data_IF_398605467801
#
_entry.id   IF_398605467801
#
_cell.length_a   1.000
_cell.length_b   1.000
_cell.length_c   1.000
_cell.angle_alpha   90.00
_cell.angle_beta   90.00
_cell.angle_gamma   90.00
#
_symmetry.space_group_name_H-M   'P 1'
#
loop_
_entity.id
_entity.type
_entity.pdbx_description
1 polymer ?
#
# COMPACT_ATOMS: atom_id res chain seq x y z
N UNK A 1 -21.51 14.75 -12.31
CA UNK A 1 -20.39 14.81 -13.32
C UNK A 1 -19.60 13.24 -13.37
N UNK A 2 -19.62 12.72 -14.18
CA UNK A 2 -19.31 11.33 -14.29
C UNK A 2 -17.79 11.10 -13.66
N UNK A 3 -16.52 11.78 -13.97
CA UNK A 3 -15.42 11.91 -13.72
C UNK A 3 -15.55 11.82 -12.20
N UNK A 4 -16.13 12.67 -11.42
CA UNK A 4 -15.79 13.05 -9.96
C UNK A 4 -17.07 11.92 -9.40
N UNK A 5 -17.74 11.49 -9.81
CA UNK A 5 -18.70 10.20 -9.35
C UNK A 5 -18.15 9.25 -9.47
N UNK A 6 -16.86 8.84 -10.52
CA UNK A 6 -16.39 7.73 -10.90
C UNK A 6 -15.03 7.63 -9.42
N UNK A 7 -14.20 8.69 -9.55
CA UNK A 7 -13.40 8.97 -8.09
C UNK A 7 -13.60 8.38 -7.09
N UNK A 8 -14.71 9.34 -6.58
CA UNK A 8 -15.52 8.46 -5.06
C UNK A 8 -16.01 7.37 -5.26
N UNK A 9 -16.53 6.94 -6.04
CA UNK A 9 -16.82 5.39 -6.13
C UNK A 9 -15.84 4.79 -5.41
N UNK A 10 -14.67 4.59 -6.44
CA UNK A 10 -13.22 3.96 -6.06
C UNK A 10 -12.46 4.22 -4.66
N UNK A 11 -12.66 5.41 -4.43
CA UNK A 11 -12.91 5.83 -3.08
C UNK A 11 -13.67 5.33 -2.10
N UNK A 12 -14.61 5.26 -1.83
CA UNK A 12 -15.97 4.80 -1.36
C UNK A 12 -15.68 3.09 -1.44
N UNK A 13 -15.02 2.44 -2.13
CA UNK A 13 -14.94 0.86 -2.54
C UNK A 13 -13.91 0.48 -1.14
N UNK A 14 -12.55 1.68 -0.99
CA UNK A 14 -11.57 1.83 -0.01
C UNK A 14 -12.26 1.64 1.40
N UNK A 15 -12.46 0.67 2.21
CA UNK A 15 -12.52 0.61 3.35
C UNK A 15 -12.44 1.57 4.20
N UNK A 16 -13.74 2.27 5.02
CA UNK A 16 -13.91 3.61 5.51
C UNK A 16 -13.42 3.38 6.97
N UNK A 17 -13.44 2.19 7.28
CA UNK A 17 -12.21 1.88 8.68
C UNK A 17 -11.34 1.46 8.67
N UNK A 18 -10.16 2.28 8.20
CA UNK A 18 -8.71 2.59 7.76
C UNK A 18 -8.13 3.52 8.64
N UNK A 19 -7.24 3.17 9.71
CA UNK A 19 -5.90 4.43 10.11
C UNK A 19 -4.77 4.43 8.78
N UNK A 20 -4.71 5.37 8.39
CA UNK A 20 -3.42 5.40 7.43
C UNK A 20 -2.04 6.10 8.83
N UNK A 21 -1.11 4.99 9.24
CA UNK A 21 0.02 5.58 9.92
C UNK A 21 1.19 5.46 8.74
N UNK A 22 1.61 7.16 9.21
CA UNK A 22 2.85 7.33 8.61
C UNK A 22 3.91 8.04 9.79
N UNK A 23 4.96 7.58 8.98
CA UNK A 23 6.64 8.33 9.70
C UNK A 23 6.44 9.84 10.13
N UNK A 24 6.86 10.34 11.03
CA UNK A 24 6.50 11.60 11.61
C UNK A 24 5.61 12.49 11.93
N UNK A 25 5.91 13.61 12.97
CA UNK A 25 4.61 14.25 13.34
C UNK A 25 4.63 15.40 13.02
N UNK A 26 3.24 16.02 12.29
CA UNK A 26 3.58 17.29 11.56
C UNK A 26 3.02 18.09 13.44
N UNK A 27 3.51 18.51 13.13
CA UNK A 27 3.62 20.05 14.48
C UNK A 27 2.75 20.97 13.91
N UNK A 28 1.20 21.46 14.26
CA UNK A 28 1.04 22.23 13.19
C UNK A 28 1.45 23.78 14.10
N UNK A 29 2.18 23.66 14.81
CA UNK A 29 2.58 25.16 15.92
C UNK A 29 4.19 25.31 14.86
N UNK A 30 4.88 25.03 13.72
CA UNK A 30 5.79 25.48 13.12
C UNK A 30 7.08 25.06 14.07
N UNK A 31 6.84 23.87 14.50
CA UNK A 31 7.63 22.65 14.50
C UNK A 31 8.92 23.03 13.41
N UNK A 32 9.75 22.99 13.83
CA UNK A 32 11.30 22.51 13.11
C UNK A 32 11.59 21.25 11.97
N UNK A 33 11.92 21.35 10.76
CA UNK A 33 12.11 20.60 10.26
C UNK A 33 13.07 19.01 10.68
N UNK A 34 13.83 19.91 11.84
CA UNK A 34 14.82 18.82 12.47
C UNK A 34 13.98 17.75 13.28
N UNK A 35 12.77 17.79 13.26
CA UNK A 35 11.80 16.61 14.45
C UNK A 35 11.20 15.44 13.07
N UNK A 36 11.63 15.34 11.70
CA UNK A 36 11.02 14.49 10.91
C UNK A 36 12.22 13.89 10.46
N UNK A 37 13.81 14.34 10.94
CA UNK A 37 14.62 13.55 10.56
C UNK A 37 15.56 12.68 11.99
N UNK A 38 14.97 13.14 13.13
CA UNK A 38 14.49 12.44 14.09
C UNK A 38 13.80 10.92 14.68
N UNK A 39 12.73 11.01 13.49
CA UNK A 39 11.48 9.73 13.62
C UNK A 39 12.16 8.76 13.63
N UNK A 40 11.57 7.66 14.45
CA UNK A 40 12.22 6.40 14.33
C UNK A 40 11.12 5.81 13.24
N UNK A 41 11.99 4.64 12.00
CA UNK A 41 11.45 4.15 11.00
C UNK A 41 9.92 3.22 11.44
N UNK A 42 8.87 3.33 10.94
CA UNK A 42 7.52 2.38 10.70
C UNK A 42 8.44 1.07 9.99
N UNK A 43 8.53 -0.06 11.00
CA UNK A 43 8.64 -1.01 10.56
C UNK A 43 7.52 -2.03 9.94
N UNK A 44 7.90 -3.48 9.36
CA UNK A 44 7.66 -4.05 9.29
C UNK A 44 7.14 -4.96 10.79
N UNK A 45 7.81 -4.90 11.78
CA UNK A 45 7.65 -5.28 13.06
C UNK A 45 6.74 -4.38 13.87
N UNK A 46 6.52 -3.15 13.59
CA UNK A 46 5.38 -2.48 13.84
C UNK A 46 4.31 -2.79 13.66
N UNK A 47 3.99 -3.30 12.36
CA UNK A 47 3.07 -3.94 11.75
C UNK A 47 2.44 -4.99 12.30
N UNK A 48 3.55 -5.60 12.57
CA UNK A 48 2.97 -6.88 13.25
C UNK A 48 2.51 -6.90 14.68
N UNK A 49 3.17 -5.72 15.23
CA UNK A 49 2.51 -5.81 17.17
C UNK A 49 1.37 -5.00 16.89
N UNK A 50 0.73 -4.07 15.74
CA UNK A 50 -0.15 -3.42 15.59
C UNK A 50 -1.35 -3.98 15.39
N UNK A 51 -1.33 -5.70 14.80
CA UNK A 51 -2.17 -6.49 14.39
C UNK A 51 -2.52 -7.23 15.90
N UNK A 52 -1.74 -7.12 16.82
CA UNK A 52 -2.01 -7.76 18.04
C UNK A 52 -3.47 -6.94 18.60
N UNK A 53 -3.53 -5.61 18.22
CA UNK A 53 -4.46 -4.81 18.45
C UNK A 53 -5.75 -5.64 19.09
N UNK A 54 -6.87 -5.56 20.04
CA UNK A 54 -8.30 -5.92 19.97
C UNK A 54 -8.90 -5.57 19.04
N UNK A 55 -8.72 -4.14 18.57
CA UNK A 55 -9.48 -3.52 17.55
C UNK A 55 -9.00 -4.47 16.11
N UNK A 56 -7.34 -4.30 15.63
CA UNK A 56 -7.38 -4.69 14.31
C UNK A 56 -7.72 -5.84 13.75
N UNK A 57 -8.56 -5.65 12.52
CA UNK A 57 -8.82 -6.34 11.91
C UNK A 57 -7.75 -6.68 10.58
N UNK A 58 -7.05 -6.23 10.00
CA UNK A 58 -5.79 -6.42 9.22
C UNK A 58 -4.84 -5.15 9.27
N UNK A 59 -3.48 -5.20 9.82
CA UNK A 59 -2.54 -4.31 9.12
C UNK A 59 -2.05 -4.98 8.12
N UNK A 60 -1.38 -3.71 7.19
CA UNK A 60 -0.81 -3.39 6.22
C UNK A 60 0.50 -2.69 5.77
N UNK A 61 1.76 -2.78 5.96
CA UNK A 61 2.67 -2.05 5.86
C UNK A 61 3.26 -1.79 4.10
N UNK A 62 3.07 -0.54 3.66
CA UNK A 62 3.45 -0.67 2.41
C UNK A 62 4.77 -0.17 2.16
N UNK A 63 5.04 -0.43 0.52
CA UNK A 63 6.07 0.92 0.28
C UNK A 63 5.87 0.73 -1.11
N UNK A 64 6.47 1.81 -1.70
CA UNK A 64 5.98 2.33 -3.22
C UNK A 64 7.19 2.42 -3.89
N UNK A 65 7.37 2.40 -5.09
CA UNK A 65 8.83 3.07 -5.97
C UNK A 65 8.34 2.91 -7.50
N UNK A 66 9.03 3.03 -8.74
CA UNK A 66 9.58 3.30 -9.43
C UNK A 66 10.51 2.21 -9.61
N UNK A 67 10.41 1.19 -10.35
CA UNK A 67 11.50 -0.29 -10.95
C UNK A 67 11.59 -0.28 -12.77
N UNK A 68 12.62 -0.98 -12.95
CA UNK A 68 12.44 -1.26 -14.54
C UNK A 68 12.16 -3.02 -13.89
N UNK A 69 11.23 -3.16 -14.98
CA UNK A 69 10.78 -4.81 -14.54
C UNK A 69 11.51 -4.79 -16.10
N UNK A 70 12.23 -6.57 -15.70
CA UNK A 70 12.49 -7.08 -17.12
C UNK A 70 11.42 -9.04 -17.52
N UNK A 71 11.48 -9.15 -18.57
CA UNK A 71 10.63 -10.24 -18.70
C UNK A 71 10.79 -10.21 -20.09
N UNK A 72 11.03 -12.07 -20.92
CA UNK A 72 10.62 -12.22 -22.08
C UNK A 72 11.97 -11.07 -23.32
N UNK A 73 12.87 -10.61 -22.61
CA UNK A 73 13.59 -9.79 -23.34
C UNK A 73 13.10 -8.28 -23.71
N UNK A 74 11.96 -8.20 -22.99
CA UNK A 74 11.60 -7.20 -22.88
C UNK A 74 11.78 -6.11 -21.48
N UNK A 75 12.46 -4.78 -21.40
CA UNK A 75 12.16 -3.50 -19.82
C UNK A 75 10.82 -3.25 -20.53
N UNK A 76 10.37 -2.55 -18.75
CA UNK A 76 9.32 -0.95 -18.78
C UNK A 76 9.29 -1.20 -17.60
N UNK A 77 9.35 0.79 -17.51
CA UNK A 77 9.33 1.07 -16.08
C UNK A 77 8.24 0.99 -15.95
N UNK A 78 8.05 0.71 -14.25
CA UNK A 78 6.71 0.65 -13.53
C UNK A 78 6.40 1.28 -12.44
N UNK A 79 5.25 1.12 -11.84
CA UNK A 79 5.42 1.83 -10.26
C UNK A 79 4.95 0.27 -10.01
N UNK A 80 5.77 -0.44 -8.55
CA UNK A 80 5.76 -1.60 -7.54
C UNK A 80 5.65 -1.33 -6.08
N UNK A 81 4.36 -1.81 -5.88
CA UNK A 81 3.88 -1.69 -4.48
C UNK A 81 4.45 -3.00 -3.93
N UNK A 82 4.95 -2.54 -2.47
CA UNK A 82 4.96 -3.44 -1.93
C UNK A 82 3.67 -3.78 -0.71
N UNK A 83 3.06 -4.52 -0.61
CA UNK A 83 1.72 -4.76 -0.07
C UNK A 83 1.19 -6.29 0.39
N UNK A 84 0.92 -6.48 1.64
CA UNK A 84 0.48 -7.68 2.02
C UNK A 84 -0.58 -8.56 1.53
N UNK A 85 -1.00 -9.76 1.80
CA UNK A 85 -1.90 -10.64 0.93
C UNK A 85 -3.88 -9.84 1.11
N UNK A 86 -3.69 -8.99 2.30
CA UNK A 86 -4.92 -8.90 2.24
C UNK A 86 -5.38 -7.66 1.54
N UNK A 87 -4.23 -6.71 0.94
CA UNK A 87 -4.47 -5.51 0.07
C UNK A 87 -5.69 -5.90 -1.01
N UNK A 88 -5.56 -6.38 -1.37
CA UNK A 88 -6.80 -6.27 -2.57
C UNK A 88 -7.73 -6.68 -2.52
N UNK A 89 -8.32 -7.61 -1.66
CA UNK A 89 -9.69 -7.77 -0.99
C UNK A 89 -9.88 -5.94 0.03
N UNK A 90 -9.08 -5.56 0.45
CA UNK A 90 -9.19 -4.26 1.35
C UNK A 90 -9.37 -2.94 0.05
N UNK A 91 -8.94 -3.25 -0.76
CA UNK A 91 -8.85 -1.85 -1.80
C UNK A 91 -9.46 -2.14 -2.73
N UNK A 92 -10.50 -3.32 -2.76
CA UNK A 92 -11.35 -4.03 -3.64
C UNK A 92 -11.42 -4.13 -5.69
N UNK A 93 -9.85 -4.93 -5.21
CA UNK A 93 -9.03 -5.27 -6.62
C UNK A 93 -9.36 -6.75 -6.44
N UNK A 94 -9.61 -6.78 -7.84
CA UNK A 94 -9.70 -8.37 -8.12
C UNK A 94 -8.62 -9.15 -9.46
N UNK A 95 -8.31 -10.20 -9.06
CA UNK A 95 -7.69 -11.64 -10.10
C UNK A 95 -7.83 -11.35 -11.05
N UNK A 96 -7.56 -11.55 -12.01
CA UNK A 96 -8.09 -12.13 -13.66
C UNK A 96 -7.58 -13.42 -13.60
N UNK A 97 -6.16 -13.75 -13.62
CA UNK A 97 -5.59 -15.04 -13.76
C UNK A 97 -4.80 -15.65 -12.50
N UNK A 98 -4.37 -16.66 -12.00
CA UNK A 98 -3.92 -16.85 -11.30
C UNK A 98 -4.25 -16.43 -9.77
N UNK A 99 -3.88 -16.10 -8.80
CA UNK A 99 -4.03 -15.35 -7.23
C UNK A 99 -2.99 -14.31 -6.61
N UNK A 100 -2.98 -13.84 -5.94
CA UNK A 100 -2.97 -12.64 -5.39
C UNK A 100 -1.35 -12.91 -4.55
N UNK A 101 -1.01 -12.57 -4.04
CA UNK A 101 0.09 -12.49 -2.87
C UNK A 101 -0.69 -13.45 -1.86
N UNK A 102 0.52 -14.63 -1.36
CA UNK A 102 0.09 -15.69 -0.54
C UNK A 102 0.20 -14.67 1.28
N UNK A 103 -0.09 -15.97 2.23
CA UNK A 103 -0.02 -15.51 3.83
C UNK A 103 1.04 -16.04 3.98
N UNK A 104 2.41 -15.60 3.48
CA UNK A 104 3.54 -15.85 3.79
C UNK A 104 4.36 -14.88 4.90
N UNK A 105 5.12 -15.69 5.77
CA UNK A 105 5.79 -14.74 6.93
C UNK A 105 6.39 -13.24 6.49
N UNK A 106 5.72 -12.73 7.23
CA UNK A 106 6.02 -10.88 6.67
C UNK A 106 7.22 -10.87 6.40
N UNK A 107 7.99 -11.12 7.55
CA UNK A 107 9.52 -10.89 7.46
C UNK A 107 10.36 -11.62 6.49
N UNK A 108 10.08 -12.93 6.17
CA UNK A 108 11.00 -13.49 4.88
C UNK A 108 9.80 -13.72 3.78
N UNK A 109 9.31 -13.47 3.22
CA UNK A 109 8.01 -13.33 2.09
C UNK A 109 8.91 -14.31 1.01
N UNK A 110 8.07 -15.05 0.19
CA UNK A 110 8.55 -15.71 -0.92
C UNK A 110 8.90 -14.41 -1.93
N UNK A 111 9.80 -14.45 -2.81
CA UNK A 111 9.46 -13.45 -4.19
C UNK A 111 9.07 -13.94 -5.14
N UNK A 112 7.87 -13.41 -4.96
CA UNK A 112 6.46 -14.03 -6.17
C UNK A 112 5.64 -11.68 -6.48
N UNK A 113 5.49 -12.29 -7.80
CA UNK A 113 5.20 -10.96 -8.19
C UNK A 113 3.26 -10.90 -9.00
N UNK A 114 2.68 -10.05 -8.45
CA UNK A 114 1.09 -10.13 -9.59
C UNK A 114 1.47 -9.03 -10.16
N UNK A 115 0.95 -9.21 -11.56
CA UNK A 115 1.30 -8.18 -12.31
C UNK A 115 -0.37 -7.80 -12.42
N UNK A 116 -0.16 -6.34 -13.29
CA UNK A 116 -1.15 -5.12 -13.46
C UNK A 116 -1.31 -5.80 -14.88
N UNK A 117 -3.03 -5.33 -15.17
CA UNK A 117 -3.30 -5.84 -16.58
C UNK A 117 -2.56 -4.94 -17.53
N UNK A 118 -1.98 -4.07 -17.42
CA UNK A 118 -1.15 -2.93 -18.35
C UNK A 118 0.31 -3.95 -18.55
N UNK A 119 1.06 -4.34 -17.38
CA UNK A 119 2.24 -4.53 -17.38
C UNK A 119 2.71 -6.01 -18.00
N UNK A 120 1.28 -7.22 -17.99
CA UNK A 120 0.71 -8.20 -18.41
C UNK A 120 1.33 -8.10 -19.75
N UNK A 121 -0.08 -7.35 -20.12
CA UNK A 121 0.47 -6.99 -22.01
C UNK A 121 1.48 -6.73 -22.57
N UNK A 122 2.33 -5.79 -22.42
CA UNK A 122 3.52 -4.98 -22.37
C UNK A 122 4.55 -6.01 -22.39
N UNK A 123 4.61 -7.03 -21.89
CA UNK A 123 5.84 -8.00 -21.05
C UNK A 123 5.65 -9.06 -21.66
N UNK A 124 4.67 -9.65 -22.02
CA UNK A 124 4.25 -11.31 -22.20
C UNK A 124 2.86 -10.98 -23.50
N UNK A 125 2.60 -10.01 -23.65
CA UNK A 125 1.48 -10.44 -24.90
C UNK A 125 0.05 -11.11 -24.28
N UNK A 126 0.07 -11.38 -25.48
CA UNK A 126 -1.45 -12.84 -25.18
C UNK A 126 -0.68 -13.97 -24.91
N UNK A 127 0.78 -14.44 -24.51
CA UNK A 127 1.41 -15.19 -23.81
C UNK A 127 0.93 -15.31 -22.56
N UNK A 128 0.26 -16.89 -21.44
CA UNK A 128 0.64 -16.54 -20.34
C UNK A 128 1.67 -16.67 -19.55
N UNK A 129 1.22 -15.50 -18.55
CA UNK A 129 3.12 -14.69 -17.67
C UNK A 129 2.94 -15.76 -16.37
N UNK A 130 1.97 -16.97 -15.81
CA UNK A 130 1.88 -17.46 -14.58
C UNK A 130 3.67 -18.09 -14.77
N UNK A 131 3.99 -18.44 -13.55
CA UNK A 131 5.09 -19.35 -13.32
C UNK A 131 6.32 -18.41 -14.22
N UNK A 132 6.25 -17.65 -14.75
CA UNK A 132 7.65 -16.75 -15.19
C UNK A 132 8.03 -16.13 -14.25
N UNK A 133 9.47 -16.09 -14.84
CA UNK A 133 10.59 -15.36 -14.16
C UNK A 133 10.73 -14.23 -14.72
N UNK A 134 10.98 -13.09 -13.66
CA UNK A 134 11.23 -11.60 -13.93
C UNK A 134 12.24 -11.07 -12.88
N UNK A 135 12.72 -10.00 -13.58
CA UNK A 135 13.31 -9.05 -12.56
C UNK A 135 12.82 -7.75 -12.41
N UNK A 136 12.94 -7.57 -11.10
CA UNK A 136 12.47 -6.36 -11.00
C UNK A 136 13.62 -5.41 -10.15
N UNK A 137 14.29 -4.54 -10.46
CA UNK A 137 15.39 -3.35 -10.29
C UNK A 137 16.76 -4.46 -9.99
N UNK A 138 16.74 -5.98 -10.54
CA UNK A 138 17.45 -6.28 -10.34
C UNK A 138 17.53 -8.17 -9.61
N UNK A 139 16.64 -7.80 -9.10
CA UNK A 139 15.86 -9.15 -8.06
C UNK A 139 14.84 -9.89 -8.92
N UNK A 140 15.24 -11.34 -8.66
CA UNK A 140 14.27 -12.44 -10.10
C UNK A 140 13.25 -12.46 -8.72
N UNK A 141 11.87 -12.66 -9.50
CA UNK A 141 10.77 -12.87 -8.77
C UNK A 141 9.77 -14.08 -9.35
N UNK A 142 8.84 -14.16 -9.46
CA UNK A 142 8.25 -15.68 -9.97
C UNK A 142 6.48 -15.34 -9.92
N UNK A 143 5.79 -14.91 -11.27
CA UNK A 143 4.97 -14.06 -11.40
C UNK A 143 4.00 -15.52 -11.44
N UNK A 144 2.85 -15.16 -10.16
CA UNK A 144 1.52 -15.86 -9.64
C UNK A 144 0.69 -15.63 -10.15
N UNK A 145 -0.05 -14.15 -10.28
CA UNK A 145 -0.79 -13.98 -10.83
C UNK A 145 -1.07 -12.28 -11.99
N UNK A 146 -2.16 -12.15 -12.25
CA UNK A 146 -2.34 -10.74 -13.23
C UNK A 146 -3.90 -9.98 -12.54
N UNK A 147 -4.20 -8.88 -12.13
CA UNK A 147 -4.97 -7.88 -11.71
C UNK A 147 -6.28 -7.92 -13.20
N UNK A 148 -7.12 -8.04 -12.55
CA UNK A 148 -7.94 -7.54 -13.68
C UNK A 148 -7.95 -6.26 -13.43
N UNK A 149 -8.84 -5.52 -14.91
CA UNK A 149 -8.03 -4.05 -15.01
C UNK A 149 -8.52 -3.12 -14.48
N UNK A 150 -8.25 -2.40 -14.03
CA UNK A 150 -8.46 -0.91 -12.74
C UNK A 150 -8.57 0.24 -13.63
N UNK A 151 -7.85 0.38 -14.43
CA UNK A 151 -7.98 1.85 -15.25
C UNK A 151 -7.01 2.82 -14.26
N UNK A 152 -7.23 4.17 -14.91
CA UNK A 152 -7.22 5.04 -13.91
C UNK A 152 -7.42 5.87 -12.40
N UNK A 153 -7.19 6.17 -11.90
CA UNK A 153 -7.52 6.83 -10.66
C UNK A 153 -6.47 7.93 -10.30
N UNK A 154 -7.26 9.17 -9.64
CA UNK A 154 -6.57 10.04 -9.81
C UNK A 154 -5.11 10.29 -10.45
N UNK A 155 -5.13 9.91 -11.69
CA UNK A 155 -4.01 10.36 -12.52
C UNK A 155 -2.75 9.09 -12.19
N UNK A 156 -2.76 8.29 -11.66
CA UNK A 156 -2.21 7.03 -11.46
C UNK A 156 -2.87 5.19 -12.66
N UNK A 157 -2.31 5.26 -13.25
CA UNK A 157 -2.38 4.19 -13.94
C UNK A 157 -2.52 2.68 -13.13
N UNK A 158 -3.43 2.27 -12.46
CA UNK A 158 -3.23 1.14 -11.51
C UNK A 158 -3.11 0.32 -12.46
N UNK A 159 -3.28 -0.19 -13.68
CA UNK A 159 -2.72 -1.54 -15.25
C UNK A 159 -1.40 -1.00 -14.76
N UNK A 160 -0.85 -0.72 -14.89
CA UNK A 160 0.86 -0.19 -14.72
C UNK A 160 1.51 -0.24 -13.98
N UNK A 161 1.58 -1.28 -13.10
CA UNK A 161 1.91 -1.54 -11.72
C UNK A 161 2.26 -2.80 -11.62
N UNK A 162 2.90 -3.14 -10.27
CA UNK A 162 3.23 -4.52 -10.11
C UNK A 162 3.05 -4.59 -8.40
N UNK A 163 2.94 -5.46 -7.57
CA UNK A 163 2.81 -6.07 -6.57
C UNK A 163 3.84 -7.05 -5.82
N UNK A 164 4.64 -6.88 -5.21
CA UNK A 164 5.52 -7.74 -4.46
C UNK A 164 4.85 -7.49 -2.98
N UNK A 165 5.49 -8.54 -2.32
CA UNK A 165 5.58 -8.65 -1.01
C UNK A 165 6.53 -7.41 0.01
N UNK A 166 6.22 -6.94 1.10
CA UNK A 166 6.72 -5.77 1.19
C UNK A 166 8.11 -5.68 1.74
N UNK A 167 8.51 -6.60 2.51
CA UNK A 167 9.72 -7.27 2.53
C UNK A 167 10.66 -6.82 1.53
N UNK A 168 10.41 -8.33 0.28
CA UNK A 168 11.04 -7.57 -1.05
C UNK A 168 11.06 -6.30 -1.59
N UNK A 169 9.84 -5.37 -1.30
CA UNK A 169 10.14 -3.91 -1.86
C UNK A 169 11.09 -3.19 -0.86
N UNK A 170 11.04 -3.71 -0.13
CA UNK A 170 12.25 -2.61 0.75
C UNK A 170 13.48 -3.39 0.16
N UNK A 171 13.70 -4.49 -0.13
CA UNK A 171 15.24 -5.09 -0.76
C UNK A 171 15.16 -4.00 -1.61
N UNK A 172 14.68 -4.19 -2.64
CA UNK A 172 14.42 -3.86 -4.42
C UNK A 172 14.89 -2.20 -4.32
N UNK A 173 13.66 -1.19 -3.11
CA UNK A 173 14.13 0.11 -2.96
C UNK A 173 15.40 0.08 -2.15
N UNK A 174 16.17 -0.79 -1.32
CA UNK A 174 17.41 -0.29 -0.54
C UNK A 174 16.49 0.58 0.59
N UNK A 175 15.16 0.13 1.56
CA UNK A 175 14.88 0.86 2.22
C UNK A 175 15.17 0.23 3.64
N UNK A 176 14.90 0.99 4.78
CA UNK A 176 14.93 0.27 6.13
C UNK A 176 13.34 0.76 6.35
N UNK A 177 12.81 0.99 6.16
CA UNK A 177 11.31 1.22 6.96
C UNK A 177 10.39 1.28 5.64
N UNK A 178 9.29 0.99 5.99
CA UNK A 178 7.91 0.98 5.23
C UNK A 178 7.35 2.63 5.30
N UNK A 179 6.63 3.01 4.32
CA UNK A 179 5.94 4.50 4.00
C UNK A 179 5.07 4.90 4.76
N UNK A 180 4.40 3.43 4.95
CA UNK A 180 2.64 3.92 5.59
C UNK A 180 2.67 2.59 6.26
N UNK A 181 1.62 2.37 7.36
CA UNK A 181 0.96 1.40 7.49
C UNK A 181 -0.63 1.80 7.80
N UNK A 182 -1.32 0.63 7.11
CA UNK A 182 -2.66 0.83 7.45
C UNK A 182 -3.29 -0.32 8.12
N UNK A 183 -4.12 0.65 9.44
CA UNK A 183 -4.88 -0.18 10.24
C UNK A 183 -6.20 -0.42 10.34
N UNK A 184 -6.54 -1.57 9.66
CA UNK A 184 -8.06 -2.02 9.34
C UNK A 184 -8.80 -2.38 10.74
N UNK A 185 -9.46 -1.53 11.21
CA UNK A 185 -10.33 -1.88 12.32
C UNK A 185 -11.81 -2.41 12.23
N UNK A 186 -12.68 -3.25 13.35
CA UNK A 186 -13.93 -3.31 13.35
C UNK A 186 -14.65 -2.66 13.13
N UNK A 187 -15.76 -2.76 12.48
CA UNK A 187 -16.73 -1.53 12.39
C UNK A 187 -17.49 -1.01 13.34
N UNK A 188 -17.40 -1.57 14.53
CA UNK A 188 -18.20 -1.56 15.73
C UNK A 188 -16.94 -0.90 16.53
N UNK A 189 -15.51 -0.60 16.59
CA UNK A 189 -14.83 -0.08 17.43
C UNK A 189 -15.16 1.58 17.28
N UNK A 190 -15.05 1.65 18.81
CA UNK A 190 -14.83 3.06 19.53
C UNK A 190 -13.49 3.70 18.61
N UNK A 191 -13.87 5.02 17.62
CA UNK A 191 -12.45 5.38 16.91
C UNK A 191 -11.57 5.64 17.87
N UNK A 192 -12.06 6.45 18.99
CA UNK A 192 -10.93 7.06 19.85
C UNK A 192 -10.22 6.16 20.51
N UNK A 193 -11.08 4.94 20.95
CA UNK A 193 -9.89 4.12 21.33
C UNK A 193 -9.00 2.88 20.60
N UNK A 194 -9.89 3.06 19.12
CA UNK A 194 -8.48 2.57 18.44
C UNK A 194 -7.16 3.42 18.17
N UNK A 195 -7.49 5.32 18.03
CA UNK A 195 -6.58 5.49 17.95
C UNK A 195 -5.49 5.61 19.36
N UNK A 196 -6.06 5.95 20.25
CA UNK A 196 -5.50 5.29 21.46
C UNK A 196 -4.34 4.09 21.55
N UNK A 197 -5.19 3.13 21.43
CA UNK A 197 -4.63 1.86 21.28
C UNK A 197 -3.73 1.66 20.25
N UNK A 198 -3.55 2.28 18.72
CA UNK A 198 -2.45 2.67 18.44
C UNK A 198 -1.46 2.92 19.01
N UNK A 199 -1.32 4.65 19.23
CA UNK A 199 -0.83 5.32 20.20
C UNK A 199 0.54 4.47 21.21
N UNK A 200 -0.56 3.95 22.20
CA UNK A 200 0.09 3.46 23.24
C UNK A 200 0.76 2.25 22.62
N UNK A 201 0.67 1.19 21.61
CA UNK A 201 1.70 0.29 20.74
C UNK A 201 2.79 0.74 20.11
N UNK A 202 2.51 1.68 19.67
CA UNK A 202 3.63 2.61 18.68
C UNK A 202 4.38 3.63 19.57
N UNK A 203 4.07 4.38 20.88
CA UNK A 203 5.14 4.96 21.50
C UNK A 203 5.57 3.96 22.45
N UNK A 204 4.79 2.88 22.88
CA UNK A 204 6.20 1.45 24.06
C UNK A 204 7.01 1.44 23.22
N UNK A 205 6.89 0.58 21.48
CA UNK A 205 8.04 0.59 20.64
C UNK A 205 8.83 1.83 20.37
N UNK A 206 8.67 2.68 19.70
CA UNK A 206 9.01 3.91 19.53
C UNK A 206 9.83 5.05 20.60
N UNK A 207 9.09 4.99 21.80
CA UNK A 207 9.45 5.52 23.07
C UNK A 207 9.56 6.93 23.05
N UNK A 208 8.34 7.43 22.02
CA UNK A 208 7.72 8.67 21.72
C UNK A 208 6.68 8.44 20.57
N UNK A 209 6.09 9.47 20.54
CA UNK A 209 4.82 10.02 19.08
C UNK A 209 5.61 10.53 18.46
N UNK A 210 6.43 9.67 17.59
CA UNK A 210 6.77 9.73 16.16
C UNK A 210 6.59 9.54 14.55
N UNK A 211 4.76 9.37 14.66
CA UNK A 211 4.40 9.50 13.72
C UNK A 211 2.83 9.54 13.91
N UNK A 212 2.19 10.14 12.51
CA UNK A 212 0.74 10.24 12.38
C UNK A 212 -0.18 9.39 11.41
N UNK A 213 -1.53 9.20 12.74
CA UNK A 213 -2.15 8.88 11.83
C UNK A 213 -3.85 9.68 11.38
N UNK A 214 -4.00 9.27 10.44
CA UNK A 214 -4.98 9.17 9.64
C UNK A 214 -5.93 8.79 9.16
N UNK A 215 -7.43 9.01 9.08
CA UNK A 215 -8.68 8.70 8.97
C UNK A 215 -9.07 8.43 7.69
N UNK A 216 -9.23 7.20 6.95
CA UNK A 216 -9.41 7.46 6.05
C UNK A 216 -10.53 8.07 4.77
N UNK A 217 -11.70 8.04 6.17
CA UNK A 217 -12.47 9.37 5.87
C UNK A 217 -12.23 10.49 5.70
N UNK A 218 -11.70 10.96 6.56
CA UNK A 218 -10.72 12.48 6.20
C UNK A 218 -10.29 12.39 5.04
N UNK A 219 -9.78 11.38 4.45
CA UNK A 219 -8.65 11.65 2.63
C UNK A 219 -10.14 11.75 1.85
N UNK A 220 -11.31 11.32 2.54
CA UNK A 220 -12.13 11.61 1.27
C UNK A 220 -12.95 12.59 1.56
N UNK A 221 -12.86 13.22 2.34
CA UNK A 221 -13.81 14.61 2.78
C UNK A 221 -12.84 15.40 2.15
N UNK A 222 -11.81 15.28 2.31
CA UNK A 222 -10.34 16.00 1.70
C UNK A 222 -10.30 16.28 0.28
N UNK A 223 -10.49 14.92 -0.23
CA UNK A 223 -10.69 15.17 -1.89
C UNK A 223 -11.62 15.52 -2.54
N UNK A 224 -13.30 14.82 -1.82
CA UNK A 224 -14.28 15.86 -2.01
C UNK A 224 -14.31 17.27 -2.73
N UNK A 225 -13.76 18.25 -1.34
CA UNK A 225 -13.64 19.49 -0.79
C UNK A 225 -12.81 19.48 -2.11
N UNK A 226 -11.61 19.11 -2.56
CA UNK A 226 -10.73 19.59 -4.02
C UNK A 226 -11.06 19.58 -5.29
N UNK A 227 -12.16 18.25 -5.63
CA UNK A 227 -13.27 18.14 -6.83
C UNK A 227 -14.28 18.95 -6.63
N UNK A 228 -14.84 19.80 -5.48
CA UNK A 228 -15.44 20.53 -5.82
C UNK A 228 -15.24 22.00 -5.86
N UNK A 229 -14.07 22.33 -5.62
CA UNK A 229 -13.14 23.35 -6.33
C UNK A 229 -12.52 23.46 -7.35
N UNK A 230 -12.38 22.28 -8.23
CA UNK A 230 -12.12 21.50 -9.47
C UNK A 230 -13.09 21.87 -10.07
N UNK A 231 -14.11 22.41 -10.20
CA UNK A 231 -15.51 22.14 -10.89
C UNK A 231 -15.39 23.65 -11.49
N UNK A 232 -15.13 24.02 -11.67
CA UNK A 232 -14.78 25.81 -12.19
C UNK A 232 -14.13 25.75 -13.36
#
# INVERSE_FOLDING_TARGET
DGVQRFVLSEFTQFGTNIININPGKINTHGGSLGAIGSARLLTIEDSLALKQSHYAQHTNANVVGNAEIRAQGRSRRVTAYGQGPNFAEAFNMHVAMGQFLPHDDPRNPRPYVVLGAKVHHELFGNANPLGAMLQIGGTRFRVIGVMASKGHVLGFDLDDTVFIPTARALEVFNRQGVMEINFSYFPDAPMQAVIDDIRRILIARHGREDFTNTQQKQMLSTLTTILNILKF
#
